data_IF_531404136653
#
_entry.id   IF_531404136653
#
_cell.length_a   1.000
_cell.length_b   1.000
_cell.length_c   1.000
_cell.angle_alpha   90.00
_cell.angle_beta   90.00
_cell.angle_gamma   90.00
#
_symmetry.space_group_name_H-M   'P 1'
#
loop_
_entity.id
_entity.type
_entity.pdbx_description
1 polymer ?
#
# COMPACT_ATOMS: atom_id res chain seq x y z
N UNK A 1 -18.72 -42.04 -106.35
CA UNK A 1 -18.93 -42.53 -105.05
C UNK A 1 -18.26 -41.54 -104.00
N UNK A 2 -18.66 -41.13 -103.12
CA UNK A 2 -19.19 -41.28 -101.41
C UNK A 2 -18.38 -41.79 -100.95
N UNK A 3 -18.21 -41.03 -99.56
CA UNK A 3 -17.40 -41.10 -98.12
C UNK A 3 -16.62 -40.49 -98.00
N UNK A 4 -16.32 -39.52 -97.30
CA UNK A 4 -16.85 -38.86 -96.14
C UNK A 4 -15.21 -39.48 -94.88
N UNK A 5 -15.10 -38.40 -93.67
CA UNK A 5 -14.02 -38.62 -92.85
C UNK A 5 -12.90 -37.95 -93.15
N UNK A 6 -11.80 -36.77 -92.33
CA UNK A 6 -12.23 -37.01 -91.07
C UNK A 6 -11.99 -35.52 -90.65
N UNK A 7 -12.75 -34.86 -89.72
CA UNK A 7 -12.26 -33.59 -88.94
C UNK A 7 -11.08 -33.69 -88.67
N UNK A 8 -10.02 -32.69 -88.19
CA UNK A 8 -9.12 -32.72 -86.67
C UNK A 8 -8.74 -30.69 -87.17
N UNK A 9 -9.91 -30.11 -86.09
CA UNK A 9 -9.53 -28.96 -85.67
C UNK A 9 -8.49 -29.45 -84.37
N UNK A 10 -6.84 -28.69 -85.16
CA UNK A 10 -5.35 -28.47 -84.10
C UNK A 10 -5.69 -27.19 -83.47
N UNK A 11 -6.35 -27.15 -82.61
CA UNK A 11 -6.51 -25.72 -82.00
C UNK A 11 -4.83 -26.00 -81.29
N UNK A 12 -4.27 -25.28 -81.57
CA UNK A 12 -2.59 -24.80 -81.24
C UNK A 12 -3.10 -24.36 -79.55
N UNK A 13 -2.92 -24.99 -79.16
CA UNK A 13 -2.38 -24.92 -77.74
C UNK A 13 -1.48 -24.24 -77.40
N UNK A 14 -1.27 -23.11 -77.06
CA UNK A 14 -0.11 -22.44 -76.64
C UNK A 14 0.39 -22.71 -75.37
N UNK A 15 1.68 -23.09 -74.88
CA UNK A 15 1.89 -23.46 -73.68
C UNK A 15 1.72 -22.15 -72.71
N UNK A 16 0.99 -22.04 -72.48
CA UNK A 16 0.85 -21.21 -70.58
C UNK A 16 1.42 -21.47 -70.14
N UNK A 17 2.52 -20.64 -69.66
CA UNK A 17 4.05 -21.05 -68.30
C UNK A 17 3.04 -20.69 -67.21
N UNK A 18 2.81 -22.48 -66.24
CA UNK A 18 2.34 -21.82 -65.54
C UNK A 18 3.89 -20.90 -64.34
N UNK A 19 3.31 -20.32 -64.07
CA UNK A 19 3.74 -19.30 -63.11
C UNK A 19 3.44 -20.01 -61.48
N UNK A 20 4.19 -21.09 -61.25
CA UNK A 20 4.49 -21.30 -59.96
C UNK A 20 4.56 -20.19 -58.79
N UNK A 21 2.89 -19.68 -58.54
CA UNK A 21 3.15 -18.77 -57.42
C UNK A 21 3.36 -19.81 -56.18
N UNK A 22 5.08 -19.37 -55.66
CA UNK A 22 5.29 -19.51 -54.49
C UNK A 22 4.73 -18.54 -53.24
N UNK A 23 3.56 -19.53 -52.64
CA UNK A 23 3.29 -18.56 -51.53
C UNK A 23 4.24 -18.70 -50.07
N UNK A 24 4.96 -17.47 -50.44
CA UNK A 24 5.81 -16.62 -49.41
C UNK A 24 4.58 -16.53 -47.89
N UNK A 25 4.82 -16.52 -46.38
CA UNK A 25 4.34 -16.67 -45.67
C UNK A 25 5.31 -16.24 -44.42
N UNK A 26 5.43 -15.36 -43.63
CA UNK A 26 5.77 -14.41 -42.94
C UNK A 26 5.13 -14.44 -41.57
N UNK A 27 5.43 -14.75 -40.37
CA UNK A 27 5.23 -14.96 -39.05
C UNK A 27 5.98 -13.94 -37.86
N UNK A 28 5.69 -13.21 -37.43
CA UNK A 28 6.41 -12.71 -36.48
C UNK A 28 6.47 -12.26 -35.09
N UNK A 29 6.99 -12.37 -34.21
CA UNK A 29 6.39 -12.32 -32.47
C UNK A 29 7.77 -11.72 -31.69
N UNK A 30 7.05 -10.59 -31.74
CA UNK A 30 7.25 -9.60 -30.93
C UNK A 30 7.22 -9.28 -29.14
N UNK A 31 8.50 -9.52 -28.42
CA UNK A 31 8.12 -9.33 -27.42
C UNK A 31 9.13 -8.16 -26.33
N UNK A 32 8.53 -7.42 -25.38
CA UNK A 32 9.05 -6.83 -24.73
C UNK A 32 9.48 -6.96 -23.35
N UNK A 33 11.01 -6.75 -23.23
CA UNK A 33 11.37 -7.93 -22.47
C UNK A 33 12.67 -6.60 -21.12
N UNK A 34 12.13 -6.54 -19.98
CA UNK A 34 12.81 -5.37 -19.46
C UNK A 34 13.55 -4.18 -20.27
N UNK A 35 12.58 -3.43 -21.08
CA UNK A 35 12.49 -2.60 -21.86
C UNK A 35 13.41 -2.60 -23.39
N UNK A 36 13.72 -3.97 -23.73
CA UNK A 36 14.49 -4.49 -24.83
C UNK A 36 13.60 -5.30 -25.90
N UNK A 37 13.32 -4.69 -26.95
CA UNK A 37 12.51 -5.28 -27.94
C UNK A 37 12.86 -6.90 -28.84
N UNK A 38 12.31 -8.05 -28.18
CA UNK A 38 12.93 -9.09 -28.99
C UNK A 38 11.95 -9.63 -30.11
N UNK A 39 12.85 -9.65 -31.07
CA UNK A 39 11.91 -10.10 -32.37
C UNK A 39 12.30 -11.73 -33.07
N UNK A 40 11.52 -12.39 -33.17
CA UNK A 40 11.68 -13.65 -34.00
C UNK A 40 10.61 -13.65 -35.45
N UNK A 41 11.54 -13.78 -36.56
CA UNK A 41 10.45 -13.72 -37.82
C UNK A 41 10.48 -15.38 -39.08
N UNK A 42 10.01 -15.67 -39.07
CA UNK A 42 9.49 -17.29 -39.23
C UNK A 42 9.39 -16.85 -40.82
N UNK A 43 10.30 -17.16 -42.17
CA UNK A 43 9.75 -16.91 -43.26
C UNK A 43 9.54 -18.49 -43.30
N UNK A 44 8.65 -18.79 -44.41
CA UNK A 44 8.12 -19.86 -45.26
C UNK A 44 7.86 -19.95 -46.72
N UNK A 45 9.04 -19.95 -47.32
CA UNK A 45 8.87 -20.12 -48.78
C UNK A 45 8.93 -21.26 -49.22
N UNK A 46 9.86 -21.68 -49.91
CA UNK A 46 10.63 -23.38 -50.30
C UNK A 46 11.69 -23.68 -48.93
N UNK A 47 11.85 -22.92 -48.01
CA UNK A 47 12.35 -23.53 -46.76
C UNK A 47 12.29 -22.35 -45.59
N UNK A 48 11.75 -23.19 -44.48
CA UNK A 48 11.67 -22.21 -43.35
C UNK A 48 12.75 -21.82 -42.82
N UNK A 49 12.93 -20.41 -42.93
CA UNK A 49 13.91 -19.80 -42.34
C UNK A 49 13.60 -18.97 -41.04
N UNK A 50 14.30 -18.76 -40.24
CA UNK A 50 14.18 -18.13 -38.67
C UNK A 50 15.35 -16.75 -38.94
N UNK A 51 14.71 -15.77 -38.57
CA UNK A 51 15.82 -14.22 -38.31
C UNK A 51 14.95 -14.43 -36.82
N UNK A 52 15.89 -13.52 -36.04
CA UNK A 52 16.38 -13.10 -35.03
C UNK A 52 16.75 -11.78 -34.56
N UNK A 53 15.89 -11.09 -33.99
CA UNK A 53 16.10 -9.56 -33.48
C UNK A 53 16.12 -8.92 -31.65
N UNK A 54 17.22 -8.11 -31.69
CA UNK A 54 17.07 -7.35 -30.86
C UNK A 54 16.79 -5.85 -30.86
N UNK A 55 15.90 -5.14 -30.54
CA UNK A 55 16.02 -3.21 -30.80
C UNK A 55 16.19 -3.27 -32.04
N UNK A 56 15.48 -4.03 -33.30
CA UNK A 56 16.00 -4.10 -34.64
C UNK A 56 17.77 -4.55 -35.15
N UNK A 57 18.31 -5.23 -34.28
CA UNK A 57 19.38 -5.56 -34.86
C UNK A 57 19.51 -6.92 -34.97
N UNK A 58 19.77 -7.70 -36.09
CA UNK A 58 20.08 -9.08 -36.27
C UNK A 58 21.04 -9.80 -35.41
N UNK A 59 20.46 -10.92 -34.60
CA UNK A 59 21.51 -11.87 -33.82
C UNK A 59 21.45 -13.25 -34.30
N UNK A 60 22.75 -13.97 -34.32
CA UNK A 60 22.36 -15.72 -34.30
C UNK A 60 21.92 -16.04 -33.06
N UNK A 61 20.59 -17.28 -33.65
CA UNK A 61 19.72 -17.82 -32.45
C UNK A 61 20.17 -18.30 -31.13
N UNK A 62 21.59 -18.41 -30.57
CA UNK A 62 22.24 -18.76 -29.52
C UNK A 62 22.14 -17.30 -28.77
N UNK A 63 22.83 -16.44 -29.40
CA UNK A 63 22.59 -15.62 -28.70
C UNK A 63 21.60 -14.44 -28.57
N UNK A 64 20.33 -14.94 -29.60
CA UNK A 64 19.16 -14.06 -28.88
C UNK A 64 18.61 -14.83 -27.41
N UNK A 65 18.09 -16.06 -27.38
CA UNK A 65 17.82 -16.97 -26.38
C UNK A 65 18.84 -16.49 -25.19
N UNK A 66 20.24 -16.27 -25.35
CA UNK A 66 20.63 -16.11 -23.93
C UNK A 66 19.96 -14.70 -23.36
N UNK A 67 20.60 -13.62 -24.84
CA UNK A 67 19.98 -12.33 -24.12
C UNK A 67 18.34 -12.31 -23.72
N UNK A 68 17.70 -13.24 -24.15
CA UNK A 68 16.12 -13.40 -23.74
C UNK A 68 15.93 -13.68 -22.10
N UNK A 69 16.87 -14.71 -22.13
CA UNK A 69 16.76 -15.26 -20.86
C UNK A 69 17.48 -14.30 -19.68
N UNK A 70 18.77 -13.30 -20.26
CA UNK A 70 19.18 -12.55 -19.45
C UNK A 70 18.66 -11.62 -18.84
N UNK A 71 17.62 -10.73 -20.03
CA UNK A 71 16.82 -9.83 -19.77
C UNK A 71 15.59 -10.24 -18.82
N UNK A 72 15.01 -11.72 -19.27
CA UNK A 72 13.68 -11.98 -18.04
C UNK A 72 13.79 -12.23 -16.63
N UNK A 73 15.82 -12.47 -16.40
CA UNK A 73 16.07 -13.21 -15.50
C UNK A 73 16.45 -11.78 -14.73
N UNK A 74 16.41 -10.25 -15.32
CA UNK A 74 16.80 -9.03 -14.85
C UNK A 74 15.42 -8.67 -14.21
N UNK A 75 14.36 -8.78 -15.32
CA UNK A 75 13.23 -8.23 -14.82
C UNK A 75 12.63 -9.09 -13.71
N UNK A 76 12.56 -10.24 -13.59
CA UNK A 76 12.59 -11.14 -12.51
C UNK A 76 12.75 -10.56 -10.68
N UNK A 77 14.75 -10.44 -11.13
CA UNK A 77 14.93 -9.73 -9.88
C UNK A 77 14.36 -8.80 -9.87
N UNK A 78 13.96 -8.13 -10.78
CA UNK A 78 13.89 -6.34 -10.66
C UNK A 78 12.22 -6.24 -9.64
N UNK A 79 11.63 -7.49 -10.22
CA UNK A 79 10.34 -7.37 -9.80
C UNK A 79 10.08 -7.50 -8.07
N UNK A 80 11.18 -8.56 -7.88
CA UNK A 80 11.40 -8.98 -6.39
C UNK A 80 12.06 -7.91 -5.43
N UNK A 81 12.68 -7.24 -5.96
CA UNK A 81 13.43 -6.15 -4.84
C UNK A 81 12.61 -4.76 -4.91
N UNK A 82 11.92 -5.04 -6.51
CA UNK A 82 10.93 -3.89 -5.31
C UNK A 82 9.61 -4.16 -5.10
N UNK A 83 8.91 -5.71 -4.89
CA UNK A 83 8.05 -6.06 -4.18
C UNK A 83 9.15 -6.36 -2.30
N UNK A 84 9.98 -6.53 -2.48
CA UNK A 84 10.39 -6.62 -0.82
C UNK A 84 10.57 -5.20 -0.32
N UNK A 85 11.34 -4.22 -0.98
CA UNK A 85 10.98 -2.60 -0.67
C UNK A 85 10.13 -2.06 -1.02
N UNK A 86 8.82 -2.18 -1.41
CA UNK A 86 7.13 -2.13 -1.34
C UNK A 86 6.73 -2.66 -0.11
N UNK A 87 7.28 -3.83 0.01
CA UNK A 87 6.81 -4.76 1.83
C UNK A 87 7.67 -3.87 2.62
N UNK A 88 8.80 -3.55 2.61
CA UNK A 88 10.09 -2.73 3.69
C UNK A 88 8.84 -1.22 4.12
N UNK A 89 8.45 -0.58 2.76
CA UNK A 89 7.86 0.80 3.00
C UNK A 89 6.37 0.65 3.71
N UNK A 90 5.93 -0.46 3.20
CA UNK A 90 4.38 -0.90 3.77
C UNK A 90 4.39 -0.55 5.31
N UNK A 91 5.46 -1.65 5.69
CA UNK A 91 5.79 -2.07 7.30
C UNK A 91 5.82 -0.84 7.81
N UNK A 92 7.11 0.10 7.38
CA UNK A 92 7.36 1.32 8.31
C UNK A 92 5.97 2.38 7.85
N UNK A 93 5.06 2.61 7.41
CA UNK A 93 4.22 3.30 7.08
C UNK A 93 3.66 2.37 8.33
N UNK A 94 2.95 1.47 8.01
CA UNK A 94 1.92 0.63 9.35
C UNK A 94 2.52 1.02 10.78
N UNK A 95 3.47 1.30 10.76
CA UNK A 95 4.41 1.40 12.21
C UNK A 95 4.40 3.10 12.77
N UNK A 96 4.73 4.20 11.71
CA UNK A 96 4.41 5.34 11.74
C UNK A 96 3.38 5.80 12.06
N UNK A 97 2.11 5.31 10.91
CA UNK A 97 0.46 5.19 11.48
C UNK A 97 0.10 5.05 12.98
N UNK A 98 0.69 3.79 13.36
CA UNK A 98 0.32 3.05 14.79
C UNK A 98 0.76 3.98 15.59
N UNK A 99 2.23 4.94 15.78
CA UNK A 99 2.92 5.68 16.76
C UNK A 99 1.99 6.72 16.70
N UNK A 100 1.76 7.41 15.86
CA UNK A 100 0.72 9.01 15.78
C UNK A 100 -1.19 8.64 15.60
N UNK A 101 -1.45 7.67 15.77
CA UNK A 101 -2.58 7.06 16.32
C UNK A 101 -2.24 7.14 17.82
N UNK A 102 -1.61 6.69 18.42
CA UNK A 102 -1.06 6.28 19.82
C UNK A 102 -1.00 7.94 20.15
N UNK A 103 0.01 8.55 20.01
CA UNK A 103 0.41 10.41 20.48
C UNK A 103 -0.88 10.71 20.41
N UNK A 104 -1.94 11.02 19.15
CA UNK A 104 -3.13 11.51 19.17
C UNK A 104 -3.54 11.33 20.34
N UNK A 105 -4.33 9.84 21.09
CA UNK A 105 -5.08 8.97 21.88
C UNK A 105 -4.36 10.07 23.06
N UNK A 106 -3.30 9.60 23.68
CA UNK A 106 -2.57 10.55 24.79
C UNK A 106 -2.80 11.75 24.81
N UNK A 107 -2.48 12.23 23.50
CA UNK A 107 -2.80 14.20 23.87
C UNK A 107 -4.12 14.41 24.23
N UNK A 108 -5.27 13.84 23.50
CA UNK A 108 -6.65 13.95 23.04
C UNK A 108 -7.39 14.16 24.75
N UNK A 109 -6.94 12.41 25.50
CA UNK A 109 -7.73 12.37 26.51
C UNK A 109 -6.63 13.15 28.13
N UNK A 110 -5.39 13.15 27.43
CA UNK A 110 -4.67 14.36 28.64
C UNK A 110 -5.26 15.52 28.64
N UNK A 111 -5.83 16.51 27.38
CA UNK A 111 -6.17 17.73 27.10
C UNK A 111 -7.77 17.71 27.99
N UNK A 112 -8.31 16.42 27.70
CA UNK A 112 -9.77 16.16 28.16
C UNK A 112 -9.36 16.54 30.14
N UNK A 113 -8.64 15.74 30.75
CA UNK A 113 -8.29 16.00 31.76
C UNK A 113 -7.93 17.20 32.12
N UNK A 114 -6.57 17.57 31.72
CA UNK A 114 -6.82 18.86 32.04
C UNK A 114 -7.70 20.03 31.92
N UNK A 115 -8.80 19.92 31.48
CA UNK A 115 -10.09 20.41 31.28
C UNK A 115 -10.81 20.43 32.38
N UNK A 116 -11.26 19.13 32.54
CA UNK A 116 -12.16 18.99 34.11
C UNK A 116 -11.38 19.00 34.89
N UNK A 117 -9.85 18.88 35.18
CA UNK A 117 -9.50 19.63 36.23
C UNK A 117 -9.74 20.62 36.20
N UNK A 118 -9.39 21.67 35.63
CA UNK A 118 -10.08 23.29 35.50
C UNK A 118 -11.35 23.51 35.87
N UNK A 119 -12.44 22.67 35.62
CA UNK A 119 -13.56 22.81 36.13
C UNK A 119 -13.73 22.70 37.60
N UNK A 120 -12.93 21.64 38.11
CA UNK A 120 -13.28 20.93 39.27
C UNK A 120 -12.77 21.80 40.66
N UNK A 121 -11.57 22.61 39.62
CA UNK A 121 -10.55 24.23 40.55
C UNK A 121 -11.80 25.05 40.47
N UNK A 122 -12.74 25.42 40.11
CA UNK A 122 -13.58 26.72 39.64
C UNK A 122 -14.06 26.78 41.07
N UNK A 123 -13.38 28.07 41.80
CA UNK A 123 -14.08 28.64 42.94
C UNK A 123 -15.35 28.41 43.72
N UNK A 124 -16.56 28.42 42.56
CA UNK A 124 -17.92 27.71 42.71
C UNK A 124 -18.05 26.47 42.73
N UNK A 125 -17.62 25.68 42.19
CA UNK A 125 -17.90 24.42 42.42
C UNK A 125 -17.26 23.84 43.60
N UNK A 126 -15.94 24.24 44.19
CA UNK A 126 -15.17 24.20 45.41
C UNK A 126 -15.87 23.66 46.59
N UNK A 127 -17.10 24.62 46.82
CA UNK A 127 -18.52 24.37 47.67
C UNK A 127 -18.72 23.09 47.85
N UNK A 128 -18.96 22.75 46.71
CA UNK A 128 -20.38 21.00 46.41
C UNK A 128 -19.45 20.52 45.97
N UNK A 129 -18.26 20.48 45.84
CA UNK A 129 -17.45 19.50 45.74
C UNK A 129 -17.87 18.03 46.36
N UNK A 130 -18.26 17.04 45.90
CA UNK A 130 -18.67 15.76 45.86
C UNK A 130 -17.84 14.52 45.74
N UNK A 131 -17.20 13.83 47.31
CA UNK A 131 -15.80 12.90 47.28
C UNK A 131 -16.95 11.83 47.62
N UNK A 132 -16.41 10.23 46.49
CA UNK A 132 -16.88 9.25 46.35
C UNK A 132 -15.17 8.60 45.89
N UNK A 133 -15.13 7.23 46.48
CA UNK A 133 -14.33 6.23 46.66
C UNK A 133 -13.85 6.11 45.07
N UNK A 134 -15.53 5.14 44.33
CA UNK A 134 -14.85 5.66 42.87
C UNK A 134 -14.96 6.46 41.87
N UNK A 135 -15.03 7.85 42.67
CA UNK A 135 -14.49 8.87 41.81
C UNK A 135 -12.88 9.67 42.63
N UNK A 136 -13.21 10.77 42.93
CA UNK A 136 -11.77 11.57 43.74
C UNK A 136 -12.52 11.20 45.06
N UNK A 137 -11.86 10.68 45.43
CA UNK A 137 -12.05 10.46 47.63
C UNK A 137 -11.86 11.28 48.43
N UNK A 138 -11.07 12.58 47.85
CA UNK A 138 -10.95 13.28 48.79
C UNK A 138 -10.41 14.31 48.48
N UNK A 139 -10.61 15.75 49.15
CA UNK A 139 -9.31 16.96 48.33
C UNK A 139 -8.27 16.82 48.26
N UNK A 140 -7.44 16.07 49.44
CA UNK A 140 -6.19 15.28 49.37
C UNK A 140 -5.83 14.61 47.75
N UNK A 141 -6.14 13.69 47.63
CA UNK A 141 -6.30 13.35 46.68
C UNK A 141 -6.37 13.83 45.43
N UNK A 142 -7.16 14.96 44.68
CA UNK A 142 -7.35 15.54 44.15
C UNK A 142 -6.45 16.55 43.28
N UNK A 143 -5.84 17.60 44.66
CA UNK A 143 -4.24 18.07 44.51
C UNK A 143 -2.91 17.07 44.25
N UNK A 144 -3.16 15.22 44.45
CA UNK A 144 -2.20 14.91 44.76
C UNK A 144 -2.77 14.81 42.47
N UNK A 145 -3.69 14.45 42.37
CA UNK A 145 -4.21 13.83 40.81
C UNK A 145 -3.43 15.25 39.66
N UNK A 146 -4.11 16.58 40.75
CA UNK A 146 -3.24 17.50 39.70
C UNK A 146 -1.99 17.67 39.56
N UNK A 147 -1.38 17.70 40.73
CA UNK A 147 0.33 17.54 40.85
C UNK A 147 0.44 16.48 39.69
N UNK A 148 0.49 15.60 39.60
CA UNK A 148 0.06 14.32 39.07
C UNK A 148 -0.10 14.53 37.11
N UNK A 149 -0.83 15.18 36.65
CA UNK A 149 -1.26 15.45 35.39
C UNK A 149 -0.06 16.80 35.03
N UNK A 150 0.22 17.70 35.77
CA UNK A 150 0.89 18.56 35.47
C UNK A 150 2.71 18.23 35.16
N UNK A 151 3.39 16.94 35.80
CA UNK A 151 4.47 16.30 35.78
C UNK A 151 4.09 14.96 34.84
N UNK A 152 3.27 14.64 34.19
CA UNK A 152 2.90 13.71 33.59
C UNK A 152 2.68 13.91 32.38
N UNK A 153 2.85 15.37 32.02
CA UNK A 153 3.14 15.97 30.53
C UNK A 153 4.68 15.54 29.87
N UNK A 154 5.40 16.00 31.05
CA UNK A 154 7.10 15.47 30.47
C UNK A 154 7.51 14.03 30.25
N UNK A 155 6.56 13.18 31.10
CA UNK A 155 6.86 11.50 30.23
C UNK A 155 5.81 11.59 29.39
N UNK A 156 5.10 12.26 28.91
CA UNK A 156 4.18 12.33 27.58
C UNK A 156 5.23 12.08 26.66
N UNK A 157 6.01 13.84 27.11
CA UNK A 157 6.57 14.25 25.57
C UNK A 157 8.10 13.22 25.69
N UNK A 158 8.56 12.72 26.74
CA UNK A 158 9.57 11.99 26.32
C UNK A 158 9.18 10.46 25.78
N UNK A 159 8.05 10.10 26.16
CA UNK A 159 7.45 9.00 25.06
C UNK A 159 7.18 8.84 24.11
N UNK A 160 6.93 10.47 23.84
CA UNK A 160 6.56 10.57 22.23
C UNK A 160 7.86 10.52 21.42
N UNK A 161 8.90 11.55 22.07
CA UNK A 161 10.47 11.50 21.72
C UNK A 161 11.05 10.27 21.55
N UNK A 162 10.85 9.19 21.97
CA UNK A 162 11.21 8.04 21.44
C UNK A 162 10.38 6.56 20.92
N UNK A 163 9.07 7.13 20.20
CA UNK A 163 8.29 6.43 19.69
C UNK A 163 7.72 5.26 20.22
N UNK A 164 7.95 5.06 21.72
CA UNK A 164 7.68 4.19 22.27
C UNK A 164 5.69 4.03 22.34
N UNK A 165 5.62 3.41 21.70
CA UNK A 165 4.05 3.05 21.17
C UNK A 165 3.18 2.05 22.37
N UNK A 166 3.98 1.66 23.34
CA UNK A 166 3.35 0.74 24.39
C UNK A 166 3.70 1.40 25.60
N UNK A 167 4.72 2.21 25.64
CA UNK A 167 4.32 3.41 27.39
C UNK A 167 3.27 4.49 26.17
N UNK A 168 3.30 4.81 25.68
CA UNK A 168 2.33 5.48 25.05
C UNK A 168 0.56 5.47 25.11
N UNK A 169 0.44 3.96 24.79
CA UNK A 169 -0.69 3.33 25.18
C UNK A 169 -1.34 3.01 26.63
N UNK A 170 -0.23 2.66 27.45
CA UNK A 170 -0.44 2.83 28.93
C UNK A 170 -0.74 3.93 29.24
N UNK A 171 -0.18 5.39 29.21
CA UNK A 171 -0.09 6.28 29.44
C UNK A 171 -1.69 6.54 29.24
N UNK A 172 -2.01 6.52 27.87
CA UNK A 172 -3.36 6.77 27.71
C UNK A 172 -4.61 5.94 28.30
N UNK A 173 -4.15 5.14 28.80
CA UNK A 173 -5.50 4.01 29.62
C UNK A 173 -5.17 4.49 30.73
N UNK A 174 -4.18 5.24 31.63
CA UNK A 174 -3.97 5.63 32.75
C UNK A 174 -4.67 6.23 32.88
N UNK A 175 -4.70 7.78 31.90
CA UNK A 175 -5.77 9.01 31.90
C UNK A 175 -6.97 8.72 31.65
N UNK A 176 -7.47 8.05 30.73
CA UNK A 176 -8.82 7.37 30.67
C UNK A 176 -9.71 6.99 32.06
N UNK A 177 -8.61 6.34 32.84
CA UNK A 177 -9.47 5.96 34.21
C UNK A 177 -9.37 7.35 35.10
N UNK A 178 -8.00 8.21 34.71
CA UNK A 178 -8.15 9.47 35.56
C UNK A 178 -9.16 10.41 35.17
N UNK A 179 -9.82 10.17 34.06
CA UNK A 179 -10.78 10.75 32.93
C UNK A 179 -11.85 10.48 33.63
N UNK A 180 -12.30 9.50 33.85
CA UNK A 180 -13.88 8.68 34.21
C UNK A 180 -13.97 9.09 35.76
N UNK A 181 -13.10 9.29 36.57
CA UNK A 181 -13.08 9.41 38.08
C UNK A 181 -13.02 10.79 37.88
N UNK A 182 -12.60 11.67 37.18
CA UNK A 182 -12.69 13.10 36.90
C UNK A 182 -14.50 13.77 36.96
N UNK A 183 -14.47 13.13 35.80
CA UNK A 183 -16.07 13.16 35.18
C UNK A 183 -16.93 12.90 36.38
N UNK A 184 -17.24 11.86 36.98
CA UNK A 184 -17.83 11.32 37.75
C UNK A 184 -18.03 12.24 39.42
N UNK A 185 -16.54 12.80 39.51
CA UNK A 185 -16.45 13.76 40.34
C UNK A 185 -17.31 15.38 40.14
N UNK A 186 -17.01 15.49 39.42
CA UNK A 186 -17.88 16.73 38.46
C UNK A 186 -19.23 16.38 38.55
N UNK A 187 -19.63 15.42 37.70
CA UNK A 187 -20.95 15.15 37.69
C UNK A 187 -21.57 15.18 39.19
N UNK A 188 -21.40 14.63 39.83
CA UNK A 188 -21.44 14.33 41.18
C UNK A 188 -21.69 16.15 41.56
N UNK A 189 -20.53 16.46 41.50
CA UNK A 189 -20.55 18.30 42.17
C UNK A 189 -21.40 18.36 41.36
N UNK A 190 -21.78 18.59 40.37
CA UNK A 190 -23.35 19.74 39.36
C UNK A 190 -23.86 19.32 39.89
N UNK A 191 -24.50 17.93 40.32
CA UNK A 191 -25.83 17.05 40.53
C UNK A 191 -26.04 18.18 42.37
N UNK A 192 -24.94 18.06 43.44
CA UNK A 192 -25.12 18.39 44.68
C UNK A 192 -25.14 20.13 44.74
N UNK A 193 -24.57 20.83 43.65
CA UNK A 193 -24.70 22.35 43.37
C UNK A 193 -26.56 22.27 43.01
N UNK A 194 -27.10 21.48 42.02
CA UNK A 194 -28.20 21.90 41.64
C UNK A 194 -29.35 21.57 43.13
N UNK A 195 -29.13 20.50 43.53
CA UNK A 195 -29.41 20.26 45.02
C UNK A 195 -29.85 21.11 45.90
N UNK A 196 -29.21 21.91 45.97
CA UNK A 196 -29.08 23.06 47.03
C UNK A 196 -29.69 24.39 46.29
N UNK A 197 -30.48 24.68 45.25
CA UNK A 197 -30.89 25.78 44.83
C UNK A 197 -32.28 25.08 44.36
#
# INVERSE_FOLDING_TARGET
>A
MQKKLLFAVLLGFYPLQSKVISHVTQMSTEELVHGVVFKHVIISSDHVQEQFFMDDIPLLKDMYYEKLHAAELAELQEKRARKENKMLQQAQTLADVQVDGAIKMVRTVYARVQELFGHLQQPLLQKYMMYHPEAISSAQQGAELIRFIQHYKSEIDQAIAQKNIAALQEMAETLEHIQERAEACLQGTVSNLISVF
#
